data_IF_352987358321
#
_entry.id   IF_352987358321
#
_cell.length_a   1.000
_cell.length_b   1.000
_cell.length_c   1.000
_cell.angle_alpha   90.00
_cell.angle_beta   90.00
_cell.angle_gamma   90.00
#
_symmetry.space_group_name_H-M   'P 1'
#
loop_
_entity.id
_entity.type
_entity.pdbx_description
1 polymer ?
#
# COMPACT_ATOMS: atom_id res chain seq x y z
N UNK A 1 79.12 -35.99 -30.14
CA UNK A 1 80.05 -37.32 -29.91
C UNK A 1 79.02 -38.04 -28.67
N UNK A 2 79.15 -39.17 -29.06
CA UNK A 2 78.79 -40.45 -28.30
C UNK A 2 77.56 -40.58 -27.39
N UNK A 3 76.32 -40.69 -28.00
CA UNK A 3 75.45 -42.04 -27.01
C UNK A 3 76.23 -42.61 -26.02
N UNK A 4 75.41 -43.61 -24.83
CA UNK A 4 74.16 -44.36 -25.07
C UNK A 4 73.59 -43.77 -23.85
N UNK A 5 72.08 -44.88 -24.14
CA UNK A 5 71.54 -46.16 -23.27
C UNK A 5 69.93 -46.23 -23.50
N UNK A 6 69.49 -47.37 -24.23
CA UNK A 6 68.40 -47.32 -24.47
C UNK A 6 68.52 -48.86 -23.96
N UNK A 7 67.28 -49.28 -22.85
CA UNK A 7 67.05 -50.91 -23.59
C UNK A 7 65.80 -51.32 -23.68
N UNK A 8 65.02 -51.82 -24.90
CA UNK A 8 63.94 -52.73 -25.13
C UNK A 8 63.64 -53.56 -23.88
N UNK A 9 62.46 -54.10 -23.91
CA UNK A 9 61.33 -55.15 -24.05
C UNK A 9 60.32 -55.45 -23.52
N UNK A 10 59.36 -55.42 -24.41
CA UNK A 10 58.54 -57.06 -24.32
C UNK A 10 56.72 -57.09 -23.89
N UNK A 11 56.04 -56.76 -24.31
CA UNK A 11 54.91 -57.71 -24.67
C UNK A 11 54.48 -58.30 -23.42
N UNK A 12 53.61 -58.40 -22.68
CA UNK A 12 52.10 -59.29 -22.80
C UNK A 12 50.55 -58.88 -22.16
N UNK A 13 49.66 -58.91 -22.44
CA UNK A 13 48.21 -58.96 -22.12
C UNK A 13 47.11 -57.95 -22.13
N UNK A 14 46.18 -58.22 -22.52
CA UNK A 14 44.99 -57.62 -22.07
C UNK A 14 44.44 -57.98 -20.89
N UNK A 15 43.71 -56.85 -20.60
CA UNK A 15 42.34 -56.99 -19.39
C UNK A 15 42.12 -57.15 -18.10
N UNK A 16 41.00 -56.34 -17.52
CA UNK A 16 40.33 -56.28 -16.23
C UNK A 16 40.75 -56.40 -15.42
N UNK A 17 40.24 -55.04 -14.53
CA UNK A 17 39.46 -54.84 -13.72
C UNK A 17 39.14 -55.56 -12.10
N UNK A 18 40.05 -54.86 -11.35
CA UNK A 18 39.06 -54.17 -9.88
C UNK A 18 39.03 -53.48 -9.13
N UNK A 19 38.54 -52.16 -8.37
CA UNK A 19 38.11 -51.76 -7.17
C UNK A 19 39.58 -51.11 -6.74
N UNK A 20 39.64 -49.39 -6.27
CA UNK A 20 38.48 -48.67 -5.60
C UNK A 20 39.43 -47.44 -5.09
N UNK A 21 38.92 -46.11 -5.61
CA UNK A 21 39.16 -45.13 -4.30
C UNK A 21 38.31 -43.85 -4.38
N UNK A 22 37.86 -43.80 -3.64
CA UNK A 22 37.51 -42.11 -3.06
C UNK A 22 37.85 -40.96 -3.25
N UNK A 23 36.77 -39.61 -4.40
CA UNK A 23 36.97 -38.68 -4.06
C UNK A 23 35.83 -37.95 -5.42
N UNK A 24 34.63 -37.88 -5.05
CA UNK A 24 34.70 -36.53 -4.06
C UNK A 24 32.98 -35.96 -3.82
N UNK A 25 32.29 -36.60 -3.32
CA UNK A 25 31.08 -36.13 -3.18
C UNK A 25 30.84 -35.35 -1.98
N UNK A 26 30.67 -33.55 -2.43
CA UNK A 26 30.09 -32.97 -2.13
C UNK A 26 29.86 -31.41 -2.74
N UNK A 27 29.10 -31.42 -3.67
CA UNK A 27 27.84 -30.50 -4.19
C UNK A 27 26.97 -30.69 -2.83
N UNK A 28 27.21 -29.61 -2.27
CA UNK A 28 26.47 -28.55 -1.04
C UNK A 28 25.66 -27.62 -1.95
N UNK A 29 24.76 -28.26 -2.13
CA UNK A 29 23.02 -28.05 -2.70
C UNK A 29 22.74 -27.28 -1.57
N UNK A 30 23.38 -26.23 -1.21
CA UNK A 30 22.35 -25.42 -0.13
C UNK A 30 21.14 -24.68 -1.21
N UNK A 31 20.03 -26.11 -0.73
CA UNK A 31 18.90 -25.77 -1.13
C UNK A 31 18.67 -24.68 -0.02
N UNK A 32 18.43 -23.39 -0.23
CA UNK A 32 17.60 -22.17 0.52
C UNK A 32 16.23 -22.77 0.52
N UNK A 33 15.75 -23.94 1.71
CA UNK A 33 14.24 -23.96 1.48
C UNK A 33 13.67 -22.29 1.96
N UNK A 34 13.20 -21.96 1.23
CA UNK A 34 12.21 -20.62 0.96
C UNK A 34 11.76 -20.99 1.81
N UNK A 35 11.54 -20.12 3.55
CA UNK A 35 10.71 -20.58 4.58
C UNK A 35 9.09 -19.81 3.48
N UNK A 36 8.59 -20.68 4.25
CA UNK A 36 7.02 -19.89 3.85
C UNK A 36 6.56 -19.14 4.69
N UNK A 37 6.24 -17.99 3.96
CA UNK A 37 5.86 -16.74 4.93
C UNK A 37 3.99 -16.82 4.85
N UNK A 38 3.09 -16.63 5.67
CA UNK A 38 2.38 -16.50 5.47
C UNK A 38 1.49 -15.46 5.37
N UNK A 39 0.50 -14.50 4.56
CA UNK A 39 0.14 -13.57 4.68
C UNK A 39 -1.60 -13.49 5.10
N UNK A 40 -1.97 -13.22 5.86
CA UNK A 40 -3.32 -13.60 6.15
C UNK A 40 -4.13 -11.87 5.80
N UNK A 41 -5.34 -11.80 5.24
CA UNK A 41 -5.51 -11.05 4.31
C UNK A 41 -7.30 -10.72 4.86
N UNK A 42 -7.46 -9.35 5.22
CA UNK A 42 -8.54 -8.65 5.84
C UNK A 42 -8.94 -7.31 4.45
N UNK A 43 -10.61 -7.74 3.98
CA UNK A 43 -10.65 -6.87 3.34
C UNK A 43 -12.45 -6.83 2.94
N UNK A 44 -13.16 -6.35 1.93
CA UNK A 44 -14.56 -6.27 2.03
C UNK A 44 -14.35 -7.42 0.42
N UNK A 45 -15.64 -8.51 0.50
CA UNK A 45 -15.82 -9.21 -0.42
C UNK A 45 -15.34 -8.72 -2.02
N UNK A 46 -16.23 -7.54 -2.25
CA UNK A 46 -16.35 -7.20 -3.66
C UNK A 46 -14.91 -6.96 -3.73
N UNK A 47 -13.65 -6.80 -3.15
CA UNK A 47 -12.38 -6.37 -3.45
C UNK A 47 -11.36 -8.01 -3.53
N UNK A 48 -12.20 -8.86 -2.72
CA UNK A 48 -11.52 -10.12 -2.63
C UNK A 48 -11.62 -11.05 -4.37
N UNK A 49 -12.35 -10.52 -4.49
CA UNK A 49 -13.11 -10.86 -5.86
C UNK A 49 -12.15 -10.43 -6.61
N UNK A 50 -12.06 -8.73 -6.76
CA UNK A 50 -11.58 -8.63 -7.61
C UNK A 50 -10.36 -8.99 -7.65
N UNK A 51 -9.23 -9.32 -6.66
CA UNK A 51 -8.36 -9.61 -6.50
C UNK A 51 -8.09 -10.87 -6.84
N UNK A 52 -8.86 -12.29 -6.66
CA UNK A 52 -9.36 -13.09 -7.37
C UNK A 52 -8.88 -13.26 -8.82
N UNK A 53 -9.82 -12.45 -9.65
CA UNK A 53 -9.72 -12.19 -11.03
C UNK A 53 -8.35 -11.55 -11.38
N UNK A 54 -7.51 -11.28 -10.83
CA UNK A 54 -6.30 -10.74 -11.57
C UNK A 54 -5.45 -11.67 -10.88
N UNK A 55 -5.84 -12.73 -10.35
CA UNK A 55 -4.55 -13.99 -9.71
C UNK A 55 -3.49 -13.29 -8.61
N UNK A 56 -4.23 -12.09 -7.77
CA UNK A 56 -3.05 -11.59 -6.81
C UNK A 56 -2.98 -12.34 -5.45
N UNK A 57 -4.16 -13.14 -5.56
CA UNK A 57 -4.19 -14.27 -4.21
C UNK A 57 -4.14 -15.71 -4.63
N UNK A 58 -3.01 -16.41 -5.18
CA UNK A 58 -2.91 -17.76 -5.40
C UNK A 58 -3.17 -18.32 -4.58
N UNK A 59 -3.90 -19.78 -4.42
CA UNK A 59 -4.46 -20.58 -3.62
C UNK A 59 -3.28 -21.82 -2.87
N UNK A 60 -2.24 -21.32 -3.90
CA UNK A 60 -1.03 -22.20 -3.09
C UNK A 60 0.50 -21.36 -2.86
N UNK A 61 1.07 -22.05 -2.58
CA UNK A 61 3.00 -20.84 -2.17
C UNK A 61 3.11 -20.64 -3.28
N UNK A 62 3.61 -19.34 -3.68
CA UNK A 62 4.12 -18.46 -4.53
C UNK A 62 5.40 -19.13 -4.77
N UNK A 63 6.24 -18.60 -5.90
CA UNK A 63 7.45 -18.75 -6.37
C UNK A 63 8.74 -17.84 -5.24
N UNK A 64 7.55 -17.22 -4.32
CA UNK A 64 8.60 -16.44 -3.81
C UNK A 64 8.42 -16.21 -2.10
N UNK A 65 7.67 -17.94 -1.79
CA UNK A 65 7.42 -18.23 -0.83
C UNK A 65 5.88 -17.88 0.23
N UNK A 66 5.54 -17.02 -0.49
CA UNK A 66 4.45 -16.11 0.05
C UNK A 66 2.84 -17.37 0.10
N UNK A 67 2.16 -17.61 1.53
CA UNK A 67 1.18 -18.41 1.04
C UNK A 67 0.17 -17.06 1.29
N UNK A 68 -1.03 -17.33 0.95
CA UNK A 68 -2.15 -15.88 0.94
C UNK A 68 -3.19 -16.85 2.01
N UNK A 69 -3.66 -16.22 3.01
CA UNK A 69 -4.90 -17.08 3.85
C UNK A 69 -5.82 -16.22 4.59
N UNK A 70 -6.88 -16.26 3.86
CA UNK A 70 -8.20 -15.61 3.93
C UNK A 70 -8.39 -15.27 5.53
N UNK A 71 -8.74 -14.49 6.44
CA UNK A 71 -9.40 -14.08 7.74
C UNK A 71 -10.30 -13.56 7.72
N UNK A 72 -11.17 -13.86 8.60
CA UNK A 72 -12.81 -13.50 8.39
C UNK A 72 -12.77 -12.79 10.69
N UNK A 73 -13.75 -11.74 10.00
CA UNK A 73 -14.57 -11.41 11.09
C UNK A 73 -15.83 -11.93 11.91
N UNK A 74 -16.02 -13.08 11.15
CA UNK A 74 -17.50 -13.93 11.20
C UNK A 74 -17.14 -14.93 12.31
N UNK A 75 -15.75 -15.04 12.35
CA UNK A 75 -14.93 -16.07 13.24
C UNK A 75 -13.65 -15.79 13.86
N UNK A 76 -13.61 -16.31 15.50
CA UNK A 76 -12.81 -15.59 16.17
C UNK A 76 -11.52 -15.55 15.79
N UNK A 77 -10.75 -14.25 15.71
CA UNK A 77 -9.99 -13.52 15.48
C UNK A 77 -8.25 -14.16 15.88
N UNK A 78 -8.13 -14.14 16.58
CA UNK A 78 -6.83 -14.80 17.59
C UNK A 78 -6.13 -16.38 16.91
N UNK A 79 -7.33 -17.24 16.98
CA UNK A 79 -6.48 -18.34 16.02
C UNK A 79 -6.23 -18.40 14.65
N UNK A 80 -7.05 -17.12 14.35
CA UNK A 80 -6.23 -17.00 12.67
C UNK A 80 -5.37 -16.34 12.76
N UNK A 81 -4.94 -15.49 13.64
CA UNK A 81 -3.83 -14.17 13.83
C UNK A 81 -2.44 -15.05 14.03
N UNK A 82 -2.79 -16.11 14.42
CA UNK A 82 -1.63 -16.75 15.19
C UNK A 82 -1.15 -18.00 14.73
N UNK A 83 -1.82 -17.89 13.06
CA UNK A 83 -1.09 -19.03 12.28
C UNK A 83 -0.78 -17.98 10.69
N UNK A 84 -0.71 -16.82 11.17
CA UNK A 84 0.33 -15.72 9.62
C UNK A 84 0.97 -15.07 10.02
N UNK A 85 1.93 -15.01 9.61
CA UNK A 85 3.90 -14.03 9.56
C UNK A 85 3.27 -12.34 9.51
N UNK A 86 2.33 -11.90 8.56
CA UNK A 86 2.01 -10.96 7.79
C UNK A 86 0.29 -10.73 7.79
N UNK A 87 -0.45 -9.40 8.55
CA UNK A 87 -1.34 -9.35 8.05
C UNK A 87 -1.39 -8.00 7.40
N UNK A 88 -1.87 -8.63 6.06
CA UNK A 88 -2.25 -7.43 5.05
C UNK A 88 -4.03 -7.05 5.26
N UNK A 89 -4.43 -5.81 5.47
CA UNK A 89 -6.12 -5.10 5.69
C UNK A 89 -6.30 -4.03 4.87
N UNK A 90 -7.14 -3.83 4.60
CA UNK A 90 -7.66 -2.81 3.72
C UNK A 90 -8.70 -1.90 5.11
N UNK A 91 -8.27 -1.09 6.23
CA UNK A 91 -8.80 -0.63 7.43
C UNK A 91 -10.14 0.09 6.82
N UNK A 92 -10.01 0.84 5.66
CA UNK A 92 -11.21 1.76 5.04
C UNK A 92 -12.30 0.98 4.85
N UNK A 93 -12.16 -0.08 4.58
CA UNK A 93 -13.07 -1.17 4.14
C UNK A 93 -14.37 -1.07 5.43
N UNK A 94 -13.74 -1.29 7.16
CA UNK A 94 -14.63 -1.21 8.03
C UNK A 94 -14.63 -0.02 8.54
N UNK A 95 -14.50 1.25 8.33
CA UNK A 95 -14.81 2.38 8.88
C UNK A 95 -16.46 2.63 8.64
N UNK A 96 -16.70 3.03 10.18
CA UNK A 96 -18.27 3.47 10.18
C UNK A 96 -18.35 4.45 10.03
N UNK A 97 -17.58 5.67 10.43
CA UNK A 97 -17.95 7.02 10.60
C UNK A 97 -16.54 7.64 10.68
N UNK A 98 -16.39 9.19 10.41
CA UNK A 98 -15.46 9.84 10.58
C UNK A 98 -15.41 11.25 10.98
N UNK A 99 -15.31 11.47 12.45
CA UNK A 99 -15.05 12.52 12.87
C UNK A 99 -13.87 13.48 12.73
N UNK A 100 -13.84 14.55 12.26
CA UNK A 100 -12.27 15.60 11.92
C UNK A 100 -12.48 16.75 12.29
N UNK A 101 -13.65 17.12 13.61
CA UNK A 101 -14.16 18.66 14.14
C UNK A 101 -12.87 18.39 15.28
N UNK A 102 -12.09 17.54 15.79
CA UNK A 102 -11.22 17.82 16.36
C UNK A 102 -9.98 17.75 16.38
N UNK A 103 -9.10 19.06 15.57
CA UNK A 103 -7.67 18.76 14.68
C UNK A 103 -6.61 18.54 15.64
N UNK A 104 -6.30 17.79 16.77
CA UNK A 104 -5.59 16.96 17.35
C UNK A 104 -5.20 15.83 16.25
N UNK A 105 -4.40 15.49 15.39
CA UNK A 105 -3.92 14.21 15.17
C UNK A 105 -3.98 12.74 15.89
N UNK A 106 -5.22 12.59 15.74
CA UNK A 106 -5.94 11.42 16.83
C UNK A 106 -6.50 10.53 15.98
N UNK A 107 -6.10 8.97 15.80
CA UNK A 107 -6.17 7.82 15.17
C UNK A 107 -8.18 7.74 15.67
N UNK A 108 -8.39 8.71 16.98
CA UNK A 108 -9.86 8.21 17.25
C UNK A 108 -10.51 9.10 16.55
N UNK A 109 -10.49 9.79 15.47
CA UNK A 109 -11.35 10.26 14.36
C UNK A 109 -12.16 9.26 13.59
N UNK A 110 -11.37 8.15 13.69
CA UNK A 110 -12.62 7.08 12.87
C UNK A 110 -12.65 5.88 13.76
N UNK A 111 -14.11 5.35 13.52
CA UNK A 111 -15.02 4.60 14.25
C UNK A 111 -15.07 3.57 13.16
N UNK A 112 -14.44 1.96 13.59
CA UNK A 112 -14.41 1.07 12.76
C UNK A 112 -15.52 0.06 13.54
N UNK A 113 -15.84 -0.65 12.84
CA UNK A 113 -16.68 -2.14 12.64
C UNK A 113 -15.93 -2.72 14.05
N UNK A 114 -16.95 -3.64 14.77
CA UNK A 114 -16.88 -4.66 15.57
C UNK A 114 -15.25 -5.53 15.56
N UNK A 115 -15.30 -6.19 14.34
CA UNK A 115 -14.43 -7.15 13.60
C UNK A 115 -12.94 -6.48 13.56
N UNK A 116 -12.99 -5.05 13.10
CA UNK A 116 -11.30 -3.91 13.12
C UNK A 116 -11.44 -3.42 14.16
N UNK A 117 -12.04 -3.23 15.30
CA UNK A 117 -11.50 -2.91 16.69
C UNK A 117 -11.15 -3.92 17.45
N UNK A 118 -11.66 -5.12 16.93
CA UNK A 118 -10.93 -6.67 17.57
C UNK A 118 -9.54 -6.44 17.11
N UNK A 119 -9.25 -6.50 15.64
CA UNK A 119 -8.08 -6.68 15.25
C UNK A 119 -7.04 -5.25 15.27
N UNK A 120 -7.60 -4.17 15.98
CA UNK A 120 -7.19 -3.46 16.18
C UNK A 120 -6.23 -3.46 17.26
N UNK A 121 -7.18 -4.01 18.60
CA UNK A 121 -6.41 -4.67 19.99
C UNK A 121 -5.48 -5.40 20.05
N UNK A 122 -5.49 -6.45 19.01
CA UNK A 122 -4.56 -7.96 18.72
C UNK A 122 -3.49 -6.61 18.13
N UNK A 123 -3.19 -5.73 17.27
CA UNK A 123 -1.97 -5.50 16.57
C UNK A 123 -1.36 -4.71 17.87
N UNK A 124 -2.21 -3.47 19.08
CA UNK A 124 -1.95 -2.75 20.04
C UNK A 124 -1.04 -3.88 21.00
N UNK A 125 -1.35 -5.14 21.01
CA UNK A 125 -0.79 -6.00 22.23
C UNK A 125 0.12 -6.91 21.36
N UNK A 126 0.79 -6.88 20.14
CA UNK A 126 1.43 -7.91 19.38
C UNK A 126 2.43 -6.85 18.37
N UNK A 127 3.13 -6.05 18.79
CA UNK A 127 4.26 -4.96 18.48
C UNK A 127 5.07 -5.61 17.29
N UNK A 128 5.31 -6.85 17.31
CA UNK A 128 6.60 -7.32 16.53
C UNK A 128 5.21 -8.06 15.48
N UNK A 129 3.80 -8.25 15.13
CA UNK A 129 3.48 -8.49 14.19
C UNK A 129 3.58 -7.93 12.83
N UNK A 130 4.18 -8.48 11.58
CA UNK A 130 3.73 -7.44 10.58
C UNK A 130 2.77 -7.18 9.82
N UNK A 131 2.30 -5.69 9.69
CA UNK A 131 1.24 -5.35 9.52
C UNK A 131 1.30 -4.20 7.86
N UNK A 132 0.32 -4.66 7.23
CA UNK A 132 0.29 -3.55 5.79
C UNK A 132 -1.11 -3.05 5.85
N UNK A 133 -1.24 -2.05 6.26
CA UNK A 133 -0.43 -0.57 6.26
C UNK A 133 -0.89 -0.41 7.46
N UNK A 134 0.06 -0.53 8.33
CA UNK A 134 -0.17 -0.14 10.00
C UNK A 134 -1.29 1.11 10.16
N UNK A 135 -1.83 1.02 11.03
CA UNK A 135 -3.45 1.69 11.48
C UNK A 135 -3.27 3.28 11.41
N UNK A 136 -1.92 3.31 12.19
CA UNK A 136 -2.00 4.93 12.59
C UNK A 136 -1.39 5.78 11.23
N UNK A 137 -1.08 5.23 10.25
CA UNK A 137 -0.75 5.50 8.80
C UNK A 137 -1.96 5.55 8.05
N UNK A 138 -2.99 5.33 9.10
CA UNK A 138 -4.49 5.35 8.06
C UNK A 138 -5.20 6.24 8.22
N UNK A 139 -4.82 7.11 9.20
CA UNK A 139 -5.39 8.48 9.63
C UNK A 139 -5.11 9.41 8.24
N UNK A 140 -4.15 9.35 8.06
CA UNK A 140 -3.86 10.51 7.03
C UNK A 140 -4.19 10.66 5.77
N UNK A 141 -4.16 9.31 5.46
CA UNK A 141 -5.37 9.06 4.05
C UNK A 141 -6.52 8.90 4.25
N UNK A 142 -7.08 8.84 5.34
CA UNK A 142 -9.10 9.14 5.41
C UNK A 142 -9.50 10.71 5.20
N UNK A 143 -8.52 11.67 5.14
CA UNK A 143 -8.56 13.28 5.88
C UNK A 143 -7.76 13.70 4.47
N UNK A 144 -8.34 14.72 3.11
CA UNK A 144 -7.76 15.32 2.17
C UNK A 144 -7.00 16.44 2.76
N UNK A 145 -7.44 17.36 3.99
CA UNK A 145 -6.59 18.36 3.69
C UNK A 145 -5.52 17.68 4.47
N UNK A 146 -4.98 16.72 5.22
CA UNK A 146 -4.35 16.30 6.06
C UNK A 146 -3.26 15.31 4.73
N UNK A 147 -3.70 14.79 3.54
CA UNK A 147 -3.03 14.64 2.58
C UNK A 147 -2.13 15.52 1.98
N UNK A 148 -3.14 16.58 1.53
CA UNK A 148 -2.63 17.65 1.44
C UNK A 148 -1.55 18.40 1.60
N UNK A 149 -1.27 18.41 3.25
CA UNK A 149 -0.53 18.63 4.09
C UNK A 149 0.69 17.85 3.63
N UNK A 150 0.43 16.61 3.62
CA UNK A 150 1.72 15.50 4.02
C UNK A 150 2.34 15.85 2.63
N UNK A 151 1.69 16.45 1.26
CA UNK A 151 1.98 16.32 -0.15
C UNK A 151 2.83 17.59 -0.19
N UNK A 152 2.74 18.30 0.26
CA UNK A 152 3.37 20.04 0.75
C UNK A 152 5.14 19.63 0.84
N UNK A 153 5.04 18.55 2.18
CA UNK A 153 6.63 18.21 1.89
C UNK A 153 7.08 17.50 1.01
N UNK A 154 6.74 17.21 0.09
CA UNK A 154 7.75 16.53 -1.02
C UNK A 154 8.66 17.52 -1.76
N UNK A 155 8.38 19.02 -1.43
CA UNK A 155 9.19 20.27 -2.30
C UNK A 155 10.51 20.36 -1.28
N UNK A 156 10.38 19.51 0.01
CA UNK A 156 11.20 19.81 0.68
C UNK A 156 13.00 18.42 0.58
N UNK A 157 11.85 17.17 -0.34
CA UNK A 157 12.79 16.33 -0.79
C UNK A 157 14.00 16.90 -1.19
N UNK A 158 15.37 15.59 -1.16
CA UNK A 158 16.29 16.17 -1.66
C UNK A 158 16.43 16.31 -3.29
N UNK A 159 16.69 17.51 -4.40
CA UNK A 159 16.54 17.33 -5.06
C UNK A 159 17.50 16.48 -5.82
N UNK A 160 17.53 15.68 -6.57
CA UNK A 160 18.70 14.83 -7.22
C UNK A 160 18.60 15.31 -8.97
N UNK A 161 19.14 14.66 -9.43
CA UNK A 161 18.95 15.15 -10.96
C UNK A 161 17.86 15.56 -12.00
N UNK A 162 16.47 15.15 -11.32
CA UNK A 162 15.19 15.41 -11.57
C UNK A 162 14.26 16.14 -11.25
N UNK A 163 12.96 16.60 -12.19
CA UNK A 163 11.92 17.45 -11.55
C UNK A 163 11.53 17.54 -10.16
N UNK A 164 11.18 19.02 -10.08
CA UNK A 164 10.90 19.05 -8.82
C UNK A 164 9.72 18.44 -8.94
N UNK A 165 8.77 17.53 -7.67
CA UNK A 165 7.66 17.20 -7.71
C UNK A 165 6.70 18.13 -6.81
N UNK A 166 5.56 18.58 -6.74
CA UNK A 166 4.87 19.31 -5.55
C UNK A 166 3.46 18.47 -5.77
N UNK A 167 2.67 18.95 -4.41
CA UNK A 167 1.50 18.47 -4.35
C UNK A 167 0.49 20.02 -5.22
N UNK A 168 -0.72 19.47 -5.63
CA UNK A 168 -1.66 20.43 -5.90
C UNK A 168 -1.78 21.69 -5.33
N UNK A 169 -2.35 23.09 -5.78
CA UNK A 169 -2.57 23.50 -4.68
C UNK A 169 -4.06 23.84 -4.22
N UNK A 170 -4.19 24.35 -2.99
CA UNK A 170 -5.59 23.70 -2.13
C UNK A 170 -5.86 24.64 -1.14
N UNK A 171 -7.19 24.31 -0.85
CA UNK A 171 -7.68 25.76 0.06
C UNK A 171 -8.67 24.63 0.95
N UNK A 172 -8.59 24.85 2.40
CA UNK A 172 -9.90 24.07 3.25
C UNK A 172 -10.95 24.89 2.86
N UNK A 173 -12.28 24.53 3.15
CA UNK A 173 -13.49 25.07 2.45
C UNK A 173 -14.07 25.14 3.84
N UNK A 174 -14.58 25.41 4.71
CA UNK A 174 -15.48 25.33 5.64
C UNK A 174 -16.82 25.61 5.79
N UNK A 175 -17.04 27.20 4.91
CA UNK A 175 -17.99 27.51 4.66
C UNK A 175 -18.59 27.77 2.88
N UNK A 176 -19.14 27.63 2.29
CA UNK A 176 -19.52 27.98 0.80
C UNK A 176 -19.60 29.16 0.85
N UNK A 177 -20.70 29.56 1.75
CA UNK A 177 -21.29 31.31 1.77
C UNK A 177 -20.01 32.59 2.21
N UNK A 178 -18.65 31.83 2.69
CA UNK A 178 -17.49 32.64 3.03
C UNK A 178 -17.56 34.27 2.08
N UNK A 179 -17.45 35.51 2.33
CA UNK A 179 -17.43 36.56 2.00
C UNK A 179 -15.78 36.84 1.36
N UNK A 180 -14.63 35.86 2.10
CA UNK A 180 -13.87 36.26 1.69
C UNK A 180 -13.15 34.83 1.13
N UNK A 181 -14.03 34.51 0.14
CA UNK A 181 -13.93 33.16 -0.90
C UNK A 181 -12.68 34.10 -2.34
N UNK A 182 -13.36 34.86 -2.13
CA UNK A 182 -12.28 35.23 -3.99
C UNK A 182 -11.29 35.09 -3.39
N UNK A 183 -10.77 35.92 -2.43
CA UNK A 183 -9.86 36.53 -1.75
C UNK A 183 -8.64 35.12 -1.11
N UNK A 184 -9.40 34.75 -0.33
CA UNK A 184 -8.67 33.12 -0.63
C UNK A 184 -8.27 32.16 -1.02
N UNK A 185 -9.31 31.92 -2.04
CA UNK A 185 -8.78 31.36 -3.37
C UNK A 185 -7.53 31.82 -4.24
N UNK A 186 -7.21 33.26 -3.83
CA UNK A 186 -6.03 33.97 -4.79
C UNK A 186 -5.13 33.34 -4.02
N UNK A 187 -4.92 33.79 -2.69
CA UNK A 187 -3.98 33.20 -1.81
C UNK A 187 -3.53 32.38 -1.99
N UNK A 188 -4.28 31.09 -1.71
CA UNK A 188 -3.95 29.71 -2.12
C UNK A 188 -3.43 29.47 -3.41
N UNK A 189 -3.07 30.67 -4.64
CA UNK A 189 -2.88 30.38 -5.53
C UNK A 189 -3.60 29.43 -6.60
N UNK A 190 -5.11 29.14 -6.37
CA UNK A 190 -6.40 28.07 -7.03
C UNK A 190 -6.94 28.77 -8.25
N UNK A 191 -6.75 28.25 -9.29
CA UNK A 191 -7.27 28.85 -10.57
C UNK A 191 -8.40 27.71 -11.08
N UNK A 192 -9.26 28.09 -11.96
CA UNK A 192 -10.35 27.49 -12.10
C UNK A 192 -10.07 27.07 -13.39
N UNK A 193 -10.45 25.90 -13.77
CA UNK A 193 -11.35 25.10 -13.36
C UNK A 193 -10.77 24.34 -11.90
N UNK A 194 -11.91 24.21 -10.97
CA UNK A 194 -10.70 23.64 -9.72
C UNK A 194 -11.62 22.27 -9.39
N UNK A 195 -11.33 21.77 -8.50
CA UNK A 195 -12.32 20.02 -7.76
C UNK A 195 -12.53 20.13 -6.46
N UNK A 196 -13.92 20.65 -5.90
CA UNK A 196 -14.20 20.41 -4.80
C UNK A 196 -14.64 19.43 -4.43
N UNK A 197 -13.96 18.80 -3.02
CA UNK A 197 -14.03 17.44 -2.37
C UNK A 197 -14.14 17.69 -1.25
N UNK A 198 -15.14 16.27 -0.28
CA UNK A 198 -15.23 16.54 1.30
C UNK A 198 -13.73 16.58 2.14
N UNK A 199 -13.63 17.26 2.83
CA UNK A 199 -12.21 16.85 3.79
C UNK A 199 -12.14 14.93 3.92
N UNK A 200 -13.62 14.59 4.37
CA UNK A 200 -13.38 12.99 4.14
C UNK A 200 -12.72 12.12 3.05
N UNK A 201 -11.86 11.81 2.80
CA UNK A 201 -11.15 10.98 1.75
C UNK A 201 -12.17 9.42 1.15
N UNK A 202 -12.42 9.26 2.04
CA UNK A 202 -12.57 7.29 1.89
C UNK A 202 -13.67 6.87 3.14
N UNK A 203 -13.90 5.90 3.20
CA UNK A 203 -14.94 5.08 4.02
C UNK A 203 -16.32 5.61 4.35
N UNK A 204 -16.99 6.33 3.95
CA UNK A 204 -17.99 6.65 4.02
C UNK A 204 -18.43 7.29 2.56
N UNK A 205 -20.17 7.22 2.77
CA UNK A 205 -21.12 6.95 1.48
C UNK A 205 -20.94 8.58 0.56
N UNK A 206 -20.48 9.58 1.03
CA UNK A 206 -20.40 10.96 0.70
C UNK A 206 -19.28 11.44 1.02
N UNK A 207 -18.02 11.06 0.90
CA UNK A 207 -16.46 10.64 0.48
C UNK A 207 -16.51 10.93 -0.70
N UNK A 208 -17.38 10.69 -1.95
CA UNK A 208 -17.02 10.47 -3.12
C UNK A 208 -17.87 11.97 -3.83
N UNK A 209 -18.86 12.72 -2.85
CA UNK A 209 -19.63 13.38 -3.60
C UNK A 209 -18.27 15.05 -3.62
N UNK A 210 -17.67 15.04 -5.31
CA UNK A 210 -17.54 16.16 -5.95
C UNK A 210 -17.81 17.20 -6.27
N UNK A 211 -17.31 18.22 -7.00
CA UNK A 211 -17.95 18.95 -7.57
C UNK A 211 -16.72 19.87 -8.49
N UNK A 212 -16.95 20.06 -10.11
CA UNK A 212 -15.81 21.09 -10.40
C UNK A 212 -16.78 22.54 -10.40
N UNK A 213 -15.85 23.84 -10.23
CA UNK A 213 -16.07 25.07 -10.27
C UNK A 213 -15.68 25.54 -11.53
N UNK A 214 -16.21 26.67 -11.98
CA UNK A 214 -15.40 27.50 -13.25
C UNK A 214 -15.06 28.53 -12.85
N UNK A 215 -15.99 29.44 -11.46
CA UNK A 215 -15.84 30.62 -11.40
C UNK A 215 -16.09 30.66 -9.64
N UNK A 216 -15.94 31.73 -8.69
CA UNK A 216 -16.06 31.57 -7.37
C UNK A 216 -17.56 32.02 -6.99
N UNK A 217 -18.33 32.18 -8.02
CA UNK A 217 -19.71 32.34 -7.49
C UNK A 217 -20.42 30.77 -7.45
N UNK A 218 -19.67 29.55 -7.90
CA UNK A 218 -20.12 28.21 -7.85
C UNK A 218 -20.29 27.43 -6.88
N UNK A 219 -19.21 28.23 -5.91
CA UNK A 219 -19.29 27.31 -4.56
C UNK A 219 -20.63 27.77 -4.07
N UNK A 220 -21.36 28.79 -4.09
CA UNK A 220 -22.39 29.00 -2.87
C UNK A 220 -23.85 27.84 -3.46
N UNK A 221 -23.60 26.82 -4.34
CA UNK A 221 -24.50 26.23 -4.67
C UNK A 221 -24.17 24.50 -4.41
N UNK A 222 -22.95 24.52 -4.23
CA UNK A 222 -22.66 23.18 -3.47
C UNK A 222 -23.39 22.19 -3.10
N UNK A 223 -23.66 20.93 -3.36
CA UNK A 223 -23.94 20.21 -2.53
C UNK A 223 -23.07 19.36 -1.78
N UNK A 224 -21.82 19.23 -1.92
CA UNK A 224 -20.26 18.82 -1.52
C UNK A 224 -20.70 18.99 -0.13
N UNK A 225 -20.44 17.99 0.77
CA UNK A 225 -20.33 17.68 2.06
C UNK A 225 -19.23 18.55 2.80
N UNK A 226 -19.54 19.38 3.67
CA UNK A 226 -18.31 20.35 4.43
C UNK A 226 -17.91 19.89 6.01
N UNK A 227 -16.48 20.49 6.13
CA UNK A 227 -15.57 20.83 5.24
C UNK A 227 -15.31 20.04 4.16
N UNK A 228 -14.54 21.04 3.39
CA UNK A 228 -14.37 20.39 1.89
C UNK A 228 -12.81 21.01 1.46
N UNK A 229 -12.24 20.13 0.57
CA UNK A 229 -10.76 20.75 -0.16
C UNK A 229 -11.11 21.15 -1.47
N UNK A 230 -11.07 22.34 -1.73
CA UNK A 230 -10.67 22.87 -3.30
C UNK A 230 -9.57 22.64 -3.81
N UNK A 231 -9.06 22.27 -4.53
CA UNK A 231 -8.02 21.55 -5.79
C UNK A 231 -7.83 22.00 -6.94
N UNK A 232 -6.93 22.64 -7.34
CA UNK A 232 -6.59 23.07 -8.42
C UNK A 232 -6.69 22.12 -9.68
N UNK A 233 -7.55 22.10 -10.72
CA UNK A 233 -7.67 21.17 -11.46
C UNK A 233 -6.50 21.01 -12.37
N UNK A 234 -5.44 20.42 -12.40
CA UNK A 234 -4.14 20.33 -13.22
C UNK A 234 -5.17 19.34 -14.45
N UNK A 235 -4.40 20.36 -15.65
CA UNK A 235 -5.54 19.99 -17.40
C UNK A 235 -5.70 18.56 -17.48
N UNK A 236 -6.55 18.19 -16.32
CA UNK A 236 -6.39 16.15 -16.71
C UNK A 236 -8.72 16.37 -16.90
N UNK A 237 -9.11 17.61 -17.29
CA UNK A 237 -10.21 17.92 -17.51
C UNK A 237 -10.77 16.68 -19.11
N UNK A 238 -9.54 16.13 -19.72
CA UNK A 238 -9.59 15.61 -20.69
C UNK A 238 -9.61 13.75 -20.74
N UNK A 239 -10.05 13.45 -19.12
CA UNK A 239 -10.03 12.35 -18.82
C UNK A 239 -11.67 11.89 -18.34
N UNK A 240 -12.36 12.52 -17.85
CA UNK A 240 -13.53 12.31 -17.18
C UNK A 240 -14.88 12.92 -17.78
N UNK A 241 -15.06 13.04 -18.83
CA UNK A 241 -16.46 12.97 -19.99
C UNK A 241 -16.32 11.42 -20.02
N UNK A 242 -16.49 10.36 -19.33
CA UNK A 242 -17.44 9.12 -19.90
C UNK A 242 -18.47 8.72 -18.58
#
# INVERSE_FOLDING_TARGET
>A
MASPYNPERVDRGSKEKDREDEHNDRSVDEELSITTVKVGYLMKHSRQKDFAKRGTFPDGVTPNGLLFQRLSFEKPLLPQLEDVDIILHKATDEIISVDLRDSTESSNAITYTKGMQELKRYMEQHVECCVIDPLDKIYPVVDRLKIQQILNGLEDLPKGRCCSIRGPNFLKVDDFNDPEMDQRLSAAKLSFPSIVKPQVACGVADAHSMAIVFKSEDFKNLSVPLPAVAQASMDILAAFVV
#
